data_IF_336741519464
#
_entry.id   IF_336741519464
#
_cell.length_a   1.000
_cell.length_b   1.000
_cell.length_c   1.000
_cell.angle_alpha   90.00
_cell.angle_beta   90.00
_cell.angle_gamma   90.00
#
_symmetry.space_group_name_H-M   'P 1'
#
loop_
_entity.id
_entity.type
_entity.pdbx_description
1 polymer ?
#
# COMPACT_ATOMS: atom_id res chain seq x y z
N UNK A 1 -3.45 27.88 -17.60
CA UNK A 1 -4.20 29.11 -17.11
C UNK A 1 -4.55 27.94 -16.05
N UNK A 2 -4.56 26.66 -16.00
CA UNK A 2 -4.93 25.70 -14.62
C UNK A 2 -4.15 25.94 -13.44
N UNK A 3 -2.51 26.42 -13.66
CA UNK A 3 -1.84 26.12 -12.59
C UNK A 3 -2.27 27.25 -11.28
N UNK A 4 -3.11 27.87 -11.49
CA UNK A 4 -3.40 29.10 -10.34
C UNK A 4 -4.71 28.25 -9.30
N UNK A 5 -4.90 27.02 -9.15
CA UNK A 5 -5.82 26.19 -8.39
C UNK A 5 -5.13 25.46 -7.44
N UNK A 6 -4.12 25.29 -7.75
CA UNK A 6 -3.05 24.23 -6.58
C UNK A 6 -2.48 25.08 -6.06
N UNK A 7 -2.61 25.53 -4.64
CA UNK A 7 -1.87 26.20 -3.25
C UNK A 7 -0.77 25.65 -3.47
N UNK A 8 0.65 26.58 -2.87
CA UNK A 8 1.85 26.13 -2.62
C UNK A 8 2.32 25.18 -1.16
N UNK A 9 2.44 24.62 -1.14
CA UNK A 9 2.55 23.74 0.16
C UNK A 9 3.91 23.33 0.33
N UNK A 10 4.60 22.96 1.46
CA UNK A 10 6.01 22.34 2.02
C UNK A 10 6.21 20.97 1.16
N UNK A 11 7.46 21.42 0.75
CA UNK A 11 7.96 19.90 0.10
C UNK A 11 7.17 19.01 0.79
N UNK A 12 7.36 17.27 0.47
CA UNK A 12 7.31 16.02 1.30
C UNK A 12 8.15 15.31 0.16
N UNK A 13 9.77 14.73 0.70
CA UNK A 13 10.48 15.29 2.07
C UNK A 13 10.31 16.69 2.22
N UNK A 14 10.72 17.24 3.82
CA UNK A 14 10.97 18.47 3.76
C UNK A 14 12.40 18.36 3.05
N UNK A 15 12.68 19.93 2.09
CA UNK A 15 13.56 20.09 1.54
C UNK A 15 14.34 21.26 2.01
N UNK A 16 15.10 21.80 1.76
CA UNK A 16 15.87 23.47 1.73
C UNK A 16 16.04 23.79 0.34
N UNK A 17 15.21 24.96 -0.21
CA UNK A 17 15.10 25.51 -1.14
C UNK A 17 16.69 25.93 -1.73
N UNK A 18 16.84 26.21 -2.99
CA UNK A 18 18.20 26.97 -3.20
C UNK A 18 18.42 28.21 -2.73
N UNK A 19 17.63 29.14 -2.30
CA UNK A 19 17.34 30.39 -1.26
C UNK A 19 18.01 30.47 0.50
N UNK A 20 17.91 28.94 0.46
CA UNK A 20 18.11 28.38 2.21
C UNK A 20 16.50 28.82 2.82
N UNK A 21 15.72 28.75 2.12
CA UNK A 21 14.00 28.72 2.96
C UNK A 21 13.49 27.57 2.95
N UNK A 22 12.17 27.20 3.18
CA UNK A 22 11.77 25.69 3.22
C UNK A 22 11.67 25.87 1.29
N UNK A 23 11.61 24.49 1.14
CA UNK A 23 11.26 24.40 -0.62
C UNK A 23 10.38 24.09 -0.35
N UNK A 24 9.43 24.87 -1.15
CA UNK A 24 7.73 24.67 -1.47
C UNK A 24 7.23 23.97 -3.16
N UNK A 25 6.47 23.08 -3.02
CA UNK A 25 5.66 22.02 -3.64
C UNK A 25 4.44 22.99 -4.53
N UNK A 26 3.89 22.89 -5.49
CA UNK A 26 2.63 23.39 -5.71
C UNK A 26 2.18 22.67 -7.40
N UNK A 27 1.04 22.62 -7.71
CA UNK A 27 0.27 21.97 -8.52
C UNK A 27 0.30 20.24 -8.72
N UNK A 28 0.50 19.97 -9.02
CA UNK A 28 1.10 18.75 -9.74
C UNK A 28 1.48 17.73 -8.60
N UNK A 29 2.97 18.02 -8.48
CA UNK A 29 3.90 17.30 -7.35
C UNK A 29 3.36 17.85 -6.26
N UNK A 30 3.07 18.77 -5.50
CA UNK A 30 1.99 18.78 -4.48
C UNK A 30 1.28 17.58 -4.20
N UNK A 31 0.35 17.20 -5.22
CA UNK A 31 -0.94 16.14 -4.87
C UNK A 31 0.07 15.11 -5.09
N UNK A 32 0.73 14.47 -5.97
CA UNK A 32 1.62 13.55 -5.79
C UNK A 32 2.41 12.83 -4.45
N UNK A 33 2.80 13.94 -3.82
CA UNK A 33 3.83 14.16 -2.29
C UNK A 33 2.32 14.15 -1.47
N UNK A 34 1.27 14.67 -1.46
CA UNK A 34 0.37 14.30 -0.46
C UNK A 34 -0.39 12.66 -0.67
N UNK A 35 -0.58 12.35 -1.84
CA UNK A 35 -0.79 10.70 -1.89
C UNK A 35 -0.24 10.44 -1.10
N UNK A 36 1.70 10.27 -1.68
CA UNK A 36 2.88 9.27 -0.72
C UNK A 36 2.23 9.32 0.47
N UNK A 37 2.16 10.57 1.14
CA UNK A 37 1.89 10.73 2.30
C UNK A 37 0.48 10.52 3.29
N UNK A 38 -0.72 10.14 2.68
CA UNK A 38 -1.38 9.18 3.02
C UNK A 38 -1.63 8.02 2.81
N UNK A 39 -1.03 7.16 1.98
CA UNK A 39 -0.36 5.70 1.34
C UNK A 39 0.61 5.26 2.95
N UNK A 40 1.79 6.54 2.82
CA UNK A 40 2.77 5.96 3.61
C UNK A 40 2.28 6.31 5.46
N UNK A 41 1.50 6.82 5.37
CA UNK A 41 1.03 6.82 7.20
C UNK A 41 -0.09 5.67 7.70
N UNK A 42 -0.31 5.09 8.49
CA UNK A 42 -0.92 4.35 9.05
C UNK A 42 -1.91 5.11 9.95
N UNK A 43 -3.29 4.57 10.16
CA UNK A 43 -4.16 5.13 10.88
C UNK A 43 -3.78 5.02 12.65
N UNK A 44 -4.19 6.17 13.39
CA UNK A 44 -2.97 6.87 14.41
C UNK A 44 -1.89 6.86 14.63
N UNK A 45 -1.19 7.10 13.65
CA UNK A 45 0.15 7.65 13.28
C UNK A 45 0.01 8.78 14.12
N UNK A 46 -0.86 9.65 13.81
CA UNK A 46 -1.25 10.95 14.27
C UNK A 46 -2.17 11.61 15.25
N UNK A 47 -1.30 12.02 16.62
CA UNK A 47 -2.11 11.75 17.92
C UNK A 47 -3.51 12.67 17.77
N UNK A 48 -3.20 13.55 16.80
CA UNK A 48 -4.66 14.69 16.93
C UNK A 48 -5.32 14.41 15.65
N UNK A 49 -5.31 13.34 14.49
CA UNK A 49 -5.66 13.06 13.71
C UNK A 49 -5.55 11.36 13.47
N UNK A 50 -6.36 10.80 14.18
CA UNK A 50 -6.41 8.92 14.68
C UNK A 50 -6.54 8.61 13.33
N UNK A 51 -7.57 8.91 12.47
CA UNK A 51 -8.44 8.31 11.20
C UNK A 51 -7.41 8.59 9.93
N UNK A 52 -6.53 9.42 10.10
CA UNK A 52 -5.41 10.09 9.22
C UNK A 52 -4.70 8.83 8.46
N UNK A 53 -4.63 8.91 7.22
CA UNK A 53 -3.74 7.32 6.86
C UNK A 53 -4.60 6.51 6.21
N UNK A 54 -3.82 5.46 5.55
CA UNK A 54 -4.60 4.30 4.85
C UNK A 54 -4.48 2.71 5.88
N UNK A 55 -4.90 2.21 5.66
CA UNK A 55 -4.95 1.06 6.97
C UNK A 55 -4.66 -0.31 6.07
N UNK A 56 -4.12 -0.06 5.20
CA UNK A 56 -2.87 -1.44 4.23
C UNK A 56 -1.81 -2.05 5.12
N UNK A 57 -1.27 -0.74 5.88
CA UNK A 57 -0.44 -1.07 6.94
C UNK A 57 -0.90 -2.49 7.98
N UNK A 58 -2.41 -2.62 8.14
CA UNK A 58 -2.78 -4.23 9.14
C UNK A 58 -2.26 -4.83 7.86
N UNK A 59 -2.16 -5.28 6.48
CA UNK A 59 -1.63 -5.92 5.66
C UNK A 59 -0.68 -6.52 5.60
N UNK A 60 0.62 -5.82 5.74
CA UNK A 60 1.57 -6.03 5.40
C UNK A 60 2.23 -7.32 5.70
N UNK A 61 1.44 -8.30 7.03
CA UNK A 61 1.72 -9.99 7.07
C UNK A 61 0.50 -10.53 6.23
N UNK A 62 -0.83 -9.84 5.87
CA UNK A 62 -1.76 -10.67 5.44
C UNK A 62 -0.95 -11.68 3.60
N UNK A 63 -1.64 -12.55 3.64
CA UNK A 63 -0.96 -13.67 3.04
C UNK A 63 -0.85 -12.93 0.97
N UNK A 64 0.08 -13.33 0.49
CA UNK A 64 -0.47 -12.14 -1.19
C UNK A 64 -1.10 -13.63 -1.75
N UNK A 65 -2.70 -13.37 -1.96
CA UNK A 65 -3.44 -13.48 -2.55
C UNK A 65 -4.93 -12.34 -3.35
N UNK A 66 -5.61 -13.18 -3.81
CA UNK A 66 -6.52 -12.31 -4.72
C UNK A 66 -7.38 -11.21 -3.45
N UNK A 67 -7.73 -12.22 -2.32
CA UNK A 67 -8.65 -11.36 -1.44
C UNK A 67 -7.24 -10.21 -0.61
N UNK A 68 -6.47 -10.68 -0.27
CA UNK A 68 -5.60 -9.41 0.43
C UNK A 68 -5.09 -8.62 -0.79
N UNK A 69 -5.64 -8.96 -2.24
CA UNK A 69 -5.02 -7.48 -2.73
C UNK A 69 -6.39 -6.32 -3.09
N UNK A 70 -7.87 -7.33 -3.11
CA UNK A 70 -9.06 -6.55 -3.38
C UNK A 70 -9.15 -5.82 -2.04
N UNK A 71 -8.40 -6.62 -0.95
CA UNK A 71 -8.68 -5.51 0.46
C UNK A 71 -7.97 -4.13 0.60
N UNK A 72 -6.59 -4.68 -0.28
CA UNK A 72 -5.76 -3.42 -0.50
C UNK A 72 -6.12 -2.33 -1.06
N UNK A 73 -6.97 -2.63 -2.47
CA UNK A 73 -6.93 -1.98 -3.82
C UNK A 73 -8.72 -0.85 -2.74
N UNK A 74 -9.34 -1.39 -1.93
CA UNK A 74 -10.65 -1.10 -1.21
C UNK A 74 -9.77 -0.10 -0.29
N UNK A 75 -8.93 -0.72 0.49
CA UNK A 75 -8.35 0.69 1.82
C UNK A 75 -7.90 2.02 0.71
N UNK A 76 -7.17 1.30 -0.02
CA UNK A 76 -6.80 2.65 -0.88
C UNK A 76 -7.51 3.49 -1.85
N UNK A 77 -8.08 3.32 -1.83
CA UNK A 77 -9.73 3.52 -3.12
C UNK A 77 -10.27 4.99 -1.43
N UNK A 78 -10.45 3.95 -0.48
CA UNK A 78 -11.39 4.76 0.62
C UNK A 78 -10.49 5.68 1.20
N UNK A 79 -9.05 5.51 1.28
CA UNK A 79 -8.35 6.99 1.50
C UNK A 79 -8.29 7.31 1.19
N UNK A 80 -7.85 7.37 -0.02
CA UNK A 80 -7.51 8.45 -1.48
C UNK A 80 -8.70 9.60 -1.52
N UNK A 81 -10.03 8.80 -1.61
CA UNK A 81 -11.07 9.84 -1.62
C UNK A 81 -11.38 10.38 -0.23
N UNK A 82 -11.32 10.20 0.78
CA UNK A 82 -11.47 10.91 1.92
C UNK A 82 -10.71 12.00 2.26
N UNK A 83 -9.26 11.25 2.15
CA UNK A 83 -7.89 12.09 2.19
C UNK A 83 -7.65 13.43 1.44
N UNK A 84 -7.37 13.26 -0.20
CA UNK A 84 -7.37 14.03 -1.52
C UNK A 84 -8.31 13.98 -2.39
N UNK A 85 -9.41 15.42 -1.69
CA UNK A 85 -10.51 15.47 -2.76
C UNK A 85 -10.26 16.13 -3.81
N UNK A 86 -9.26 16.57 -4.24
CA UNK A 86 -8.78 17.24 -5.08
C UNK A 86 -8.55 16.38 -6.50
N UNK A 87 -8.76 14.95 -6.73
CA UNK A 87 -8.22 14.14 -7.49
C UNK A 87 -9.76 13.18 -7.45
N UNK A 88 -9.68 12.19 -8.41
CA UNK A 88 -10.50 11.37 -8.96
C UNK A 88 -9.43 10.48 -9.12
N UNK A 89 -10.27 8.83 -8.27
CA UNK A 89 -9.26 8.15 -8.45
C UNK A 89 -10.39 7.03 -9.82
N UNK A 90 -9.45 6.82 -10.63
CA UNK A 90 -10.27 5.92 -11.53
C UNK A 90 -10.00 4.37 -11.67
N UNK A 91 -8.78 4.26 -10.91
CA UNK A 91 -8.85 2.40 -10.81
C UNK A 91 -7.26 2.83 -9.95
N UNK A 92 -7.18 1.18 -9.20
CA UNK A 92 -6.44 0.96 -8.72
C UNK A 92 -6.54 -0.21 -8.00
N UNK A 93 -4.70 -0.79 -9.18
CA UNK A 93 -4.38 -2.13 -9.55
C UNK A 93 -3.30 -2.33 -8.38
N UNK A 94 -3.14 -3.93 -7.90
CA UNK A 94 -2.17 -4.27 -7.23
C UNK A 94 -1.60 -5.78 -7.54
N UNK A 95 -0.16 -5.25 -8.19
CA UNK A 95 0.59 -6.65 -8.13
C UNK A 95 1.46 -6.92 -7.70
N UNK A 96 2.23 -8.25 -7.92
CA UNK A 96 3.37 -8.67 -7.07
C UNK A 96 4.40 -7.94 -7.89
N UNK A 97 5.58 -7.29 -7.31
CA UNK A 97 6.80 -6.86 -7.57
C UNK A 97 7.78 -8.25 -8.27
N UNK A 98 8.87 -7.13 -8.90
CA UNK A 98 9.92 -7.98 -9.13
C UNK A 98 10.46 -9.57 -8.09
N UNK A 99 10.08 -8.66 -6.61
CA UNK A 99 10.30 -9.32 -5.61
C UNK A 99 9.37 -10.06 -5.06
N UNK A 100 9.00 -11.29 -4.66
CA UNK A 100 7.95 -11.50 -4.34
C UNK A 100 7.76 -10.76 -3.03
N UNK A 101 8.13 -10.34 -2.62
CA UNK A 101 8.67 -9.98 -0.82
C UNK A 101 7.86 -7.94 -1.13
N UNK A 102 7.54 -7.86 -2.68
CA UNK A 102 6.70 -6.22 -2.75
C UNK A 102 5.88 -6.82 -3.40
N UNK A 103 4.73 -5.96 -3.27
CA UNK A 103 3.32 -5.53 -4.09
C UNK A 103 3.57 -3.60 -4.79
N UNK A 104 3.53 -3.95 -5.82
CA UNK A 104 3.28 -2.85 -6.95
C UNK A 104 1.41 -2.22 -6.41
N UNK A 105 1.24 -0.82 -5.95
CA UNK A 105 -0.23 -0.59 -6.22
C UNK A 105 -0.09 0.59 -7.61
N UNK A 106 -0.52 0.47 -8.03
CA UNK A 106 -0.49 1.49 -9.47
C UNK A 106 -2.06 2.18 -9.12
N UNK A 107 -1.88 3.21 -9.03
CA UNK A 107 -3.26 4.58 -8.34
C UNK A 107 -3.63 5.16 -10.03
N UNK A 108 -4.41 4.88 -10.55
CA UNK A 108 -4.73 5.65 -12.03
C UNK A 108 -5.97 7.09 -11.28
N UNK A 109 -5.50 7.87 -11.42
CA UNK A 109 -6.50 8.95 -11.27
C UNK A 109 -6.41 10.22 -12.33
N UNK A 110 -7.98 11.22 -11.72
CA UNK A 110 -7.22 12.29 -12.53
C UNK A 110 -7.73 13.80 -11.72
N UNK A 111 -7.25 15.12 -12.43
CA UNK A 111 -7.15 16.08 -10.87
C UNK A 111 -8.53 16.56 -11.32
N UNK A 112 -8.91 17.06 -10.24
CA UNK A 112 -11.06 17.58 -10.71
C UNK A 112 -10.23 19.13 -10.95
N UNK A 113 -10.87 19.22 -12.35
CA UNK A 113 -10.75 20.54 -12.76
C UNK A 113 -9.42 20.43 -14.17
N UNK A 114 -8.75 19.76 -14.19
CA UNK A 114 -7.94 19.51 -14.96
C UNK A 114 -7.86 17.81 -15.74
N UNK A 115 -8.50 17.90 -16.77
CA UNK A 115 -8.83 16.77 -17.21
C UNK A 115 -7.44 15.84 -18.34
N UNK A 116 -6.10 15.55 -17.14
CA UNK A 116 -5.48 14.90 -17.56
C UNK A 116 -5.38 13.59 -16.46
N UNK A 117 -5.92 12.62 -17.38
CA UNK A 117 -5.20 11.23 -16.71
C UNK A 117 -3.97 10.78 -16.03
N UNK A 118 -3.71 10.30 -15.19
CA UNK A 118 -2.05 10.00 -14.50
C UNK A 118 -2.45 8.87 -13.50
N UNK A 119 -1.36 8.25 -13.54
CA UNK A 119 -0.78 7.14 -12.99
C UNK A 119 0.21 7.55 -11.71
N UNK A 120 -0.14 6.69 -10.70
CA UNK A 120 1.30 6.72 -9.51
C UNK A 120 1.06 5.17 -8.99
N UNK A 121 2.28 4.60 -9.36
CA UNK A 121 3.38 3.62 -8.50
C UNK A 121 3.67 3.46 -7.28
N UNK A 122 2.87 2.80 -5.92
CA UNK A 122 3.38 3.06 -4.88
C UNK A 122 3.62 1.24 -4.54
N UNK A 123 5.55 1.41 -3.96
CA UNK A 123 5.86 0.12 -4.03
C UNK A 123 5.58 0.14 -2.25
N UNK A 124 5.16 -1.18 -1.65
CA UNK A 124 5.13 -1.70 -0.77
C UNK A 124 5.10 -2.87 -0.27
N UNK A 125 6.00 -3.02 0.83
CA UNK A 125 6.83 -4.34 0.93
C UNK A 125 6.26 -5.29 1.80
N UNK A 126 6.25 -6.39 1.74
CA UNK A 126 5.67 -7.90 2.58
C UNK A 126 6.41 -8.63 2.99
N UNK A 127 5.90 -9.31 4.32
CA UNK A 127 7.10 -10.53 4.52
C UNK A 127 6.80 -11.63 4.00
N UNK A 128 7.91 -12.37 3.43
CA UNK A 128 7.39 -13.49 2.70
C UNK A 128 7.05 -14.74 3.61
N UNK A 129 5.75 -15.32 3.55
CA UNK A 129 5.19 -16.20 4.47
C UNK A 129 5.84 -17.75 3.84
N UNK A 130 6.75 -17.50 5.09
CA UNK A 130 7.33 -19.16 5.67
C UNK A 130 6.64 -20.24 5.79
N UNK A 131 7.11 -21.52 4.66
CA UNK A 131 5.66 -22.86 4.72
C UNK A 131 6.52 -23.72 5.63
N UNK A 132 6.37 -23.69 6.77
CA UNK A 132 7.05 -24.98 7.57
C UNK A 132 7.06 -26.38 7.08
N UNK A 133 8.07 -26.94 7.05
CA UNK A 133 7.98 -28.34 6.07
C UNK A 133 7.40 -28.87 7.36
N UNK A 134 6.19 -29.83 6.52
CA UNK A 134 5.70 -30.58 7.48
C UNK A 134 6.42 -31.86 8.07
N UNK A 135 5.99 -31.57 9.40
CA UNK A 135 6.30 -32.94 10.40
C UNK A 135 5.69 -33.95 9.62
N UNK A 136 6.07 -35.12 8.81
CA UNK A 136 6.00 -36.75 8.77
C UNK A 136 5.41 -37.14 9.76
N UNK A 137 4.21 -37.14 10.53
CA UNK A 137 3.88 -38.49 11.30
C UNK A 137 4.12 -39.37 11.11
N UNK A 138 5.56 -40.47 11.33
CA UNK A 138 4.59 -42.05 11.42
C UNK A 138 3.83 -42.38 11.72
N UNK A 139 2.55 -42.54 10.87
CA UNK A 139 1.97 -43.74 11.34
C UNK A 139 2.93 -45.31 11.59
N UNK A 140 3.02 -46.21 12.54
CA UNK A 140 3.28 -47.06 12.87
C UNK A 140 2.77 -47.39 13.95
N UNK A 141 1.31 -47.94 13.46
CA UNK A 141 0.40 -48.95 14.50
C UNK A 141 1.34 -50.15 15.28
N UNK A 142 0.89 -50.62 16.39
CA UNK A 142 1.88 -51.98 16.61
C UNK A 142 1.01 -53.12 16.28
N UNK A 143 1.14 -54.00 15.67
CA UNK A 143 0.20 -55.36 15.69
C UNK A 143 0.71 -56.33 14.66
N UNK A 144 1.02 -57.65 14.34
CA UNK A 144 1.07 -58.88 15.05
C UNK A 144 2.02 -59.53 15.00
N UNK A 145 2.61 -60.50 15.76
CA UNK A 145 3.70 -61.58 15.67
C UNK A 145 2.45 -62.34 15.09
N UNK A 146 3.03 -63.14 13.99
CA UNK A 146 2.31 -64.91 14.21
C UNK A 146 3.38 -65.44 15.16
N UNK A 147 2.11 -66.44 15.76
CA UNK A 147 2.34 -67.30 16.40
C UNK A 147 2.63 -68.32 15.95
N UNK A 148 3.38 -69.63 15.90
CA UNK A 148 3.60 -71.01 15.74
C UNK A 148 2.91 -71.72 15.92
N UNK A 149 1.83 -72.60 14.36
CA UNK A 149 2.14 -73.84 14.73
C UNK A 149 1.89 -74.80 13.33
N UNK A 150 2.48 -76.51 13.62
CA UNK A 150 2.29 -77.07 12.72
C UNK A 150 3.59 -76.89 11.45
#
# INVERSE_FOLDING_TARGET
>A
MAEQFVGSGWSFPLRIGPTGGIALVSGEKEIEEAIRLVLSTAPGERPMRPDFGCAIHDLVFAPVNEETAGRIQHEVYLSLDRWEPRIEVQDVEVSVGAEESTLLIDVRYSIRGTNNPRSLVFPFYVIPSHEEPGTSTPSDGPGTLPESDL
#
